data_IF_361804337038
#
_entry.id   IF_361804337038
#
_cell.length_a   1.000
_cell.length_b   1.000
_cell.length_c   1.000
_cell.angle_alpha   90.00
_cell.angle_beta   90.00
_cell.angle_gamma   90.00
#
_symmetry.space_group_name_H-M   'P 1'
#
loop_
_entity.id
_entity.type
_entity.pdbx_description
1 polymer ?
#
# COMPACT_ATOMS: atom_id res chain seq x y z
N UNK A 1 4.79 -3.46 9.02
CA UNK A 1 4.71 -3.98 10.77
C UNK A 1 5.21 -3.47 11.96
N UNK A 2 5.80 -2.64 11.66
CA UNK A 2 6.29 -2.16 13.31
C UNK A 2 5.25 -1.35 14.15
N UNK A 3 4.36 -0.35 13.01
CA UNK A 3 3.79 0.38 13.41
C UNK A 3 2.32 -0.56 13.76
N UNK A 4 2.28 -1.35 13.65
CA UNK A 4 0.90 -2.46 13.99
C UNK A 4 1.28 -2.70 15.40
N UNK A 5 2.71 -3.55 15.32
CA UNK A 5 3.20 -3.88 16.44
C UNK A 5 3.32 -2.96 17.91
N UNK A 6 3.54 -2.01 17.18
CA UNK A 6 3.37 -0.68 18.76
C UNK A 6 1.86 -0.20 18.54
N UNK A 7 0.98 -1.00 17.69
CA UNK A 7 -0.48 -0.52 18.44
C UNK A 7 -0.95 -1.79 18.97
N UNK A 8 -0.46 -2.90 19.27
CA UNK A 8 -0.82 -3.78 20.05
C UNK A 8 -1.01 -4.98 19.32
N UNK A 9 -0.53 -5.39 17.92
CA UNK A 9 -1.28 -6.52 17.19
C UNK A 9 -0.12 -7.26 17.05
N UNK A 10 -0.38 -8.65 17.09
CA UNK A 10 0.34 -9.85 17.12
C UNK A 10 0.29 -9.99 14.89
N UNK A 11 1.38 -9.96 14.79
CA UNK A 11 1.96 -9.45 13.40
C UNK A 11 2.58 -10.95 12.73
N UNK A 12 2.04 -12.13 12.28
CA UNK A 12 2.59 -13.19 11.32
C UNK A 12 3.03 -13.07 10.51
N UNK A 13 3.65 -13.72 9.67
CA UNK A 13 4.61 -13.86 8.00
C UNK A 13 4.46 -15.37 7.99
N UNK A 14 3.88 -15.43 7.12
CA UNK A 14 4.28 -16.71 6.44
C UNK A 14 5.25 -17.28 6.00
N UNK A 15 6.19 -17.86 6.31
CA UNK A 15 7.86 -18.32 5.95
C UNK A 15 7.70 -18.26 4.19
N UNK A 16 6.37 -18.88 3.32
CA UNK A 16 6.49 -18.99 1.81
C UNK A 16 5.32 -18.12 1.52
N UNK A 17 5.45 -16.94 1.65
CA UNK A 17 4.36 -16.10 0.96
C UNK A 17 5.45 -15.59 -0.44
N UNK A 18 4.20 -16.41 -1.80
CA UNK A 18 4.78 -15.94 -2.94
C UNK A 18 4.16 -14.12 -3.56
N UNK A 19 3.80 -14.59 -4.83
CA UNK A 19 3.62 -13.46 -5.32
C UNK A 19 1.55 -13.05 -5.09
N UNK A 20 0.90 -12.20 -5.32
CA UNK A 20 -0.55 -12.40 -5.30
C UNK A 20 -1.13 -13.02 -6.05
N UNK A 21 0.06 -12.56 -7.51
CA UNK A 21 -0.81 -13.13 -9.26
C UNK A 21 -1.64 -11.91 -9.80
N UNK A 22 -1.62 -10.43 -9.12
CA UNK A 22 -2.36 -9.25 -9.56
C UNK A 22 -1.66 -9.20 -10.90
N UNK A 23 -0.39 -8.80 -11.13
CA UNK A 23 0.23 -8.56 -12.26
C UNK A 23 -0.11 -9.80 -13.46
N UNK A 24 -0.30 -10.88 -13.47
CA UNK A 24 -0.76 -11.82 -13.99
C UNK A 24 -2.23 -11.51 -14.42
N UNK A 25 -2.77 -11.65 -13.67
CA UNK A 25 -4.72 -10.99 -13.63
C UNK A 25 -4.72 -9.60 -14.33
N UNK A 26 -3.88 -8.96 -14.13
CA UNK A 26 -3.60 -7.47 -15.43
C UNK A 26 -3.84 -8.27 -16.67
N UNK A 27 -3.07 -8.90 -17.05
CA UNK A 27 -2.77 -9.58 -18.48
C UNK A 27 -3.45 -10.31 -19.10
N UNK A 28 -4.80 -11.14 -17.88
CA UNK A 28 -5.75 -11.56 -18.94
C UNK A 28 -5.41 -13.60 -18.59
N UNK A 29 -3.90 -13.43 -17.74
CA UNK A 29 -3.49 -14.56 -17.57
C UNK A 29 -4.12 -15.65 -16.80
N UNK A 30 -5.01 -16.09 -16.97
CA UNK A 30 -5.76 -16.67 -15.37
C UNK A 30 -5.11 -17.60 -14.77
N UNK A 31 -4.82 -18.56 -15.81
CA UNK A 31 -4.61 -19.75 -14.94
C UNK A 31 -3.01 -19.61 -13.98
N UNK A 32 -2.38 -18.46 -14.89
CA UNK A 32 -1.05 -18.19 -13.87
C UNK A 32 -1.48 -17.54 -12.55
N UNK A 33 -2.13 -16.88 -12.70
CA UNK A 33 -3.12 -15.98 -11.58
C UNK A 33 -3.84 -16.76 -10.78
N UNK A 34 -4.59 -18.01 -10.90
CA UNK A 34 -4.55 -18.88 -9.96
C UNK A 34 -4.02 -19.76 -9.36
N UNK A 35 -2.82 -19.99 -9.87
CA UNK A 35 -1.19 -21.20 -9.59
C UNK A 35 -1.13 -19.71 -8.30
N UNK A 36 -0.90 -18.48 -8.72
CA UNK A 36 0.04 -18.37 -7.51
C UNK A 36 -0.65 -17.95 -6.31
N UNK A 37 -2.06 -17.32 -6.85
CA UNK A 37 -3.19 -17.10 -5.82
C UNK A 37 -3.47 -18.35 -4.65
N UNK A 38 -3.32 -19.76 -5.69
CA UNK A 38 -3.80 -20.82 -4.94
C UNK A 38 -2.39 -20.97 -3.58
N UNK A 39 -1.65 -21.01 -4.33
CA UNK A 39 0.10 -20.92 -3.20
C UNK A 39 0.05 -19.66 -2.24
N UNK A 40 -0.08 -18.92 -2.37
CA UNK A 40 -0.38 -17.68 -1.47
C UNK A 40 -1.20 -18.25 -0.51
N UNK A 41 -2.77 -18.05 -1.04
CA UNK A 41 -3.54 -19.04 0.01
C UNK A 41 -3.16 -20.07 1.05
N UNK A 42 -2.39 -21.12 0.19
CA UNK A 42 -2.04 -22.37 1.22
C UNK A 42 -1.22 -22.18 2.29
N UNK A 43 0.18 -20.32 1.73
CA UNK A 43 0.66 -20.12 2.98
C UNK A 43 -0.08 -19.69 4.13
N UNK A 44 -1.20 -19.24 3.98
CA UNK A 44 -1.76 -19.02 5.26
C UNK A 44 -2.95 -19.89 5.87
N UNK A 45 -2.78 -21.32 5.45
CA UNK A 45 -3.69 -22.20 5.93
C UNK A 45 -3.44 -22.38 7.58
N UNK A 46 -2.85 -22.72 7.55
CA UNK A 46 -2.45 -23.25 9.29
C UNK A 46 -2.27 -22.35 10.14
N UNK A 47 -2.81 -20.52 9.88
CA UNK A 47 -2.45 -19.56 10.64
C UNK A 47 -3.60 -19.44 11.12
N UNK A 48 -3.96 -19.11 12.26
CA UNK A 48 -5.18 -18.73 12.97
C UNK A 48 -5.07 -17.26 12.74
N UNK A 49 -5.94 -16.37 11.98
CA UNK A 49 -5.78 -15.05 11.95
C UNK A 49 -6.65 -14.23 11.45
N UNK A 50 -6.77 -13.09 12.35
CA UNK A 50 -8.23 -11.91 12.69
C UNK A 50 -8.32 -10.87 11.14
N UNK A 51 -7.16 -10.89 10.84
CA UNK A 51 -6.44 -10.53 9.32
C UNK A 51 -5.89 -10.68 8.40
N UNK A 52 -5.71 -10.79 7.23
CA UNK A 52 -4.23 -10.64 6.39
C UNK A 52 -4.53 -9.38 5.61
N UNK A 53 -3.51 -8.65 6.06
CA UNK A 53 -2.81 -7.03 6.08
C UNK A 53 -2.19 -6.84 4.49
N UNK A 54 -2.74 -6.07 3.77
CA UNK A 54 -1.61 -5.61 2.54
C UNK A 54 -1.57 -3.93 2.56
N UNK A 55 -0.09 -3.95 2.57
CA UNK A 55 0.54 -2.46 2.14
C UNK A 55 0.41 -2.19 1.04
N UNK A 56 0.52 -2.89 -0.44
CA UNK A 56 0.11 -2.63 -1.97
C UNK A 56 -1.15 -3.03 -2.24
N UNK A 57 -1.90 -1.59 -2.81
CA UNK A 57 -2.76 -1.54 -3.10
C UNK A 57 -3.40 -2.17 -4.28
N UNK A 58 -2.63 -2.85 -5.33
CA UNK A 58 -2.70 -3.47 -6.58
C UNK A 58 -2.71 -4.86 -5.54
N UNK A 59 -2.10 -5.51 -5.13
CA UNK A 59 -1.94 -6.89 -4.41
C UNK A 59 -3.39 -7.29 -3.81
N UNK A 60 -3.64 -5.75 -3.12
CA UNK A 60 -4.72 -5.91 -1.62
C UNK A 60 -5.91 -6.28 -2.79
N UNK A 61 -6.29 -5.18 -3.66
CA UNK A 61 -7.31 -5.66 -4.82
C UNK A 61 -8.18 -6.75 -5.36
N UNK A 62 -6.50 -7.46 -5.61
CA UNK A 62 -6.57 -8.15 -6.51
C UNK A 62 -6.68 -9.74 -5.34
N UNK A 63 -6.61 -9.69 -4.48
CA UNK A 63 -6.50 -10.87 -3.11
C UNK A 63 -7.88 -10.56 -2.75
N UNK A 64 -9.01 -9.31 -2.33
CA UNK A 64 -9.92 -9.22 -2.23
C UNK A 64 -10.83 -10.03 -3.08
N UNK A 65 -10.32 -9.72 -4.16
CA UNK A 65 -11.27 -10.81 -5.75
C UNK A 65 -11.02 -12.94 -5.73
N UNK A 66 -9.94 -12.86 -4.53
CA UNK A 66 -10.06 -14.49 -4.77
C UNK A 66 -11.03 -15.31 -4.42
N UNK A 67 -11.97 -14.83 -3.92
CA UNK A 67 -13.02 -15.57 -3.99
C UNK A 67 -13.81 -15.76 -4.68
N UNK A 68 -13.70 -14.98 -6.49
CA UNK A 68 -14.61 -15.03 -7.54
C UNK A 68 -13.33 -15.90 -8.79
N UNK A 69 -11.59 -15.61 -8.43
CA UNK A 69 -11.24 -16.46 -8.92
C UNK A 69 -10.49 -17.75 -8.35
N UNK A 70 -10.89 -18.35 -7.17
CA UNK A 70 -10.36 -19.45 -6.73
C UNK A 70 -11.99 -19.84 -6.35
N UNK A 71 -12.36 -21.22 -6.59
CA UNK A 71 -13.05 -22.17 -5.88
C UNK A 71 -12.25 -22.35 -4.67
N UNK A 72 -13.24 -21.86 -3.47
CA UNK A 72 -13.20 -22.10 -1.87
C UNK A 72 -12.32 -21.02 -1.21
N UNK A 73 -11.75 -19.75 -2.11
CA UNK A 73 -11.20 -18.83 -1.56
C UNK A 73 -12.22 -17.67 -1.04
N UNK A 74 -13.46 -17.65 -1.43
CA UNK A 74 -14.45 -16.56 -0.26
C UNK A 74 -13.88 -16.60 0.98
N UNK A 75 -13.52 -17.72 2.13
CA UNK A 75 -13.14 -17.37 3.63
C UNK A 75 -11.97 -17.13 3.56
N UNK A 76 -10.97 -16.91 3.07
CA UNK A 76 -9.63 -16.32 2.31
C UNK A 76 -9.69 -15.12 2.23
N UNK A 77 -11.04 -14.62 1.44
CA UNK A 77 -10.33 -13.13 0.68
C UNK A 77 -11.43 -12.07 1.41
N UNK A 78 -12.56 -12.89 2.42
CA UNK A 78 -13.06 -11.61 3.19
C UNK A 78 -12.68 -11.15 4.53
N UNK A 79 -11.27 -11.60 4.95
CA UNK A 79 -10.77 -11.28 5.93
C UNK A 79 -9.09 -10.07 5.62
N UNK A 80 -9.22 -10.03 4.11
CA UNK A 80 -7.97 -9.39 3.08
C UNK A 80 -8.40 -7.87 3.24
N UNK A 81 -7.59 -6.76 4.09
CA UNK A 81 -7.65 -5.77 4.34
C UNK A 81 -6.25 -5.17 3.75
N UNK A 82 -6.56 -3.69 3.15
CA UNK A 82 -5.28 -2.72 2.99
C UNK A 82 -5.29 -2.20 4.96
N UNK A 83 -3.98 -1.98 5.05
CA UNK A 83 -3.18 -1.44 6.05
C UNK A 83 -4.07 0.02 6.23
N UNK A 84 -4.35 0.66 5.81
CA UNK A 84 -4.77 1.74 5.94
C UNK A 84 -6.24 1.64 6.40
N UNK A 85 -7.15 0.84 5.63
CA UNK A 85 -8.21 0.25 6.41
C UNK A 85 -8.57 -0.42 7.56
N UNK A 86 -7.60 -1.16 7.76
CA UNK A 86 -7.60 -1.77 8.95
C UNK A 86 -7.15 -1.27 10.17
N UNK A 87 -6.30 -0.52 10.06
CA UNK A 87 -6.06 0.90 11.18
C UNK A 87 -6.63 2.01 11.39
N UNK A 88 -7.30 2.09 10.49
CA UNK A 88 -8.64 3.20 10.91
C UNK A 88 -10.07 2.96 11.01
N UNK A 89 -10.45 1.76 10.79
CA UNK A 89 -11.89 0.88 11.41
C UNK A 89 -10.89 0.35 12.66
N UNK A 90 -10.08 0.61 13.03
CA UNK A 90 -9.64 -0.43 14.32
C UNK A 90 -8.94 0.75 15.44
N UNK A 91 -8.95 2.19 14.47
CA UNK A 91 -8.17 3.04 15.44
C UNK A 91 -6.95 2.38 15.75
N UNK A 92 -5.99 3.80 16.05
CA UNK A 92 -4.87 3.60 16.68
C UNK A 92 -4.79 4.08 17.95
N UNK A 93 -3.80 2.70 18.62
CA UNK A 93 -3.96 2.76 20.29
C UNK A 93 -3.59 3.69 21.10
N UNK A 94 -4.20 4.55 22.30
CA UNK A 94 -4.07 5.33 22.74
C UNK A 94 -2.38 5.62 23.06
N UNK A 95 -1.65 4.34 23.80
CA UNK A 95 -0.17 4.59 24.05
C UNK A 95 0.67 4.87 22.05
N UNK A 96 -0.11 4.36 21.12
CA UNK A 96 0.39 4.65 19.51
C UNK A 96 0.62 6.23 19.43
N UNK A 97 -1.05 6.71 19.91
CA UNK A 97 -1.05 8.55 19.37
C UNK A 97 -0.11 8.70 19.70
N UNK A 98 -0.23 8.36 21.56
CA UNK A 98 0.92 9.94 22.57
C UNK A 98 2.11 9.69 22.06
N UNK A 99 2.75 8.21 21.44
CA UNK A 99 4.31 8.41 20.82
C UNK A 99 4.40 9.05 20.02
N UNK A 100 3.36 9.67 19.08
CA UNK A 100 3.70 10.45 18.05
C UNK A 100 4.16 11.69 17.73
N UNK A 101 5.53 12.03 17.45
CA UNK A 101 6.19 12.82 17.91
C UNK A 101 6.36 13.73 16.40
N UNK A 102 6.37 15.78 16.34
CA UNK A 102 6.23 15.87 15.35
C UNK A 102 7.44 15.29 13.78
N UNK A 103 6.78 15.80 12.64
CA UNK A 103 7.46 15.54 11.76
C UNK A 103 7.00 16.54 11.07
N UNK A 104 8.15 17.69 11.16
CA UNK A 104 7.54 19.52 10.15
C UNK A 104 7.91 19.23 8.85
N UNK A 105 7.03 18.67 7.83
CA UNK A 105 7.37 17.85 6.71
C UNK A 105 6.03 18.47 5.75
N UNK A 106 6.04 18.83 4.71
CA UNK A 106 4.67 19.09 3.32
C UNK A 106 4.77 17.30 3.08
N UNK A 107 3.49 16.82 2.77
CA UNK A 107 3.22 15.60 2.35
C UNK A 107 2.34 15.87 1.25
N UNK A 108 2.86 15.54 0.31
CA UNK A 108 1.32 15.18 -1.40
C UNK A 108 1.05 13.80 -1.30
N UNK A 109 -0.07 13.78 -0.96
CA UNK A 109 -0.90 11.82 -1.88
C UNK A 109 -1.01 11.50 -2.40
N UNK A 110 -0.03 10.34 -3.09
CA UNK A 110 -0.93 9.90 -4.15
C UNK A 110 -1.97 8.66 -4.31
N UNK A 111 -2.97 9.24 -5.25
CA UNK A 111 -4.20 7.92 -4.49
C UNK A 111 -3.67 7.27 -6.30
N UNK A 112 -3.77 6.06 -5.59
CA UNK A 112 -3.44 4.72 -5.84
C UNK A 112 -4.53 4.38 -6.56
N UNK A 113 -5.08 4.49 -8.29
CA UNK A 113 -5.91 3.75 -8.64
C UNK A 113 -6.71 2.65 -8.44
N UNK A 114 -5.89 1.44 -8.13
CA UNK A 114 -6.45 0.58 -7.33
C UNK A 114 -6.97 0.73 -5.68
N UNK A 115 -6.65 1.66 -5.32
CA UNK A 115 -6.71 1.84 -4.05
C UNK A 115 -8.52 2.82 -3.78
N UNK A 116 -8.34 4.07 -4.92
CA UNK A 116 -9.58 4.45 -4.22
C UNK A 116 -10.64 3.64 -5.41
N UNK A 117 -10.57 3.10 -6.88
CA UNK A 117 -11.54 2.68 -7.27
C UNK A 117 -11.76 1.12 -7.01
N UNK A 118 -11.17 0.38 -7.12
CA UNK A 118 -10.47 -0.95 -6.62
C UNK A 118 -11.09 -1.42 -5.46
N UNK A 119 -10.92 -0.27 -4.20
CA UNK A 119 -11.42 -0.80 -2.72
C UNK A 119 -12.17 0.47 -2.19
N UNK A 120 -12.76 1.40 -2.26
CA UNK A 120 -12.70 2.71 -1.76
C UNK A 120 -12.28 3.47 -0.66
N UNK A 121 -10.96 3.23 -1.00
CA UNK A 121 -10.27 3.25 -0.16
C UNK A 121 -9.46 4.64 -0.32
N UNK A 122 -9.85 5.75 0.54
CA UNK A 122 -9.17 7.40 -0.30
C UNK A 122 -8.89 8.22 1.37
N UNK A 123 -9.87 7.90 1.70
CA UNK A 123 -9.88 9.31 3.15
C UNK A 123 -8.63 8.71 4.57
N UNK A 124 -8.98 6.96 4.08
CA UNK A 124 -8.18 6.16 5.69
C UNK A 124 -6.83 6.51 5.35
N UNK A 125 -5.94 6.49 4.27
CA UNK A 125 -4.55 7.06 4.41
C UNK A 125 -4.78 8.62 4.67
N UNK A 126 -5.40 9.31 4.53
CA UNK A 126 -5.29 10.51 4.52
C UNK A 126 -5.48 11.22 6.55
N UNK A 127 -6.47 10.49 7.04
CA UNK A 127 -6.62 10.33 8.34
C UNK A 127 -5.40 10.42 9.24
N UNK A 128 -4.79 8.42 8.96
CA UNK A 128 -3.34 8.16 9.48
C UNK A 128 -2.55 9.56 9.44
N UNK A 129 -2.42 10.02 7.96
CA UNK A 129 -1.38 11.31 7.79
C UNK A 129 -1.57 12.12 8.69
N UNK A 130 -2.69 12.47 8.70
CA UNK A 130 -3.49 13.80 9.59
C UNK A 130 -2.96 13.64 11.32
N UNK A 131 -2.79 12.26 11.73
CA UNK A 131 -2.58 12.03 13.08
C UNK A 131 -1.34 12.17 13.65
N UNK A 132 -0.26 12.64 12.71
CA UNK A 132 1.10 12.96 12.50
C UNK A 132 1.33 14.59 12.80
N UNK A 133 1.87 14.78 14.09
CA UNK A 133 2.13 15.96 14.44
C UNK A 133 2.53 17.08 13.66
N UNK A 134 2.28 18.18 13.23
CA UNK A 134 3.53 18.91 12.46
C UNK A 134 3.30 18.69 10.76
N UNK A 135 2.83 17.42 10.29
CA UNK A 135 2.61 17.15 9.27
C UNK A 135 1.83 17.98 8.17
N UNK A 136 1.76 18.95 7.19
CA UNK A 136 1.00 18.93 6.59
C UNK A 136 0.57 18.31 4.92
N UNK A 137 -0.06 17.72 5.12
CA UNK A 137 -0.97 17.40 3.72
C UNK A 137 -1.41 18.05 2.56
N UNK A 138 -0.92 17.99 1.42
CA UNK A 138 -1.18 18.72 0.27
C UNK A 138 -1.65 17.46 -0.70
N UNK A 139 -3.05 18.17 -1.20
CA UNK A 139 -3.89 17.64 -2.45
C UNK A 139 -3.44 18.05 -3.78
N UNK A 140 -3.05 17.04 -4.69
CA UNK A 140 -3.19 17.01 -6.17
C UNK A 140 -3.77 17.88 -6.49
N UNK A 141 -3.98 18.49 -7.87
CA UNK A 141 -5.35 18.92 -8.48
C UNK A 141 -5.50 18.04 -9.27
N UNK A 142 -5.01 16.90 -9.92
CA UNK A 142 -5.59 16.06 -10.66
C UNK A 142 -5.36 14.19 -9.69
N UNK A 143 -5.68 14.88 -8.83
CA UNK A 143 -5.66 13.11 -8.22
C UNK A 143 -5.87 11.70 -8.97
N UNK A 144 -7.17 12.04 -9.67
CA UNK A 144 -8.05 10.53 -10.35
C UNK A 144 -6.91 10.60 -11.12
N UNK A 145 -5.87 11.07 -11.93
CA UNK A 145 -4.97 10.26 -12.89
C UNK A 145 -3.83 9.60 -12.42
N UNK A 146 -3.86 8.43 -13.57
CA UNK A 146 -2.79 7.28 -12.95
C UNK A 146 -1.75 7.77 -13.80
N UNK A 147 -0.42 6.90 -12.77
CA UNK A 147 0.88 7.11 -12.71
C UNK A 147 1.46 6.22 -13.84
N UNK A 148 0.77 6.06 -14.23
CA UNK A 148 1.01 5.12 -15.63
C UNK A 148 1.70 3.91 -15.61
N UNK A 149 1.78 2.97 -14.48
CA UNK A 149 2.43 2.07 -13.94
C UNK A 149 1.10 1.13 -14.36
N UNK A 150 0.21 1.14 -14.08
CA UNK A 150 -1.05 0.24 -14.41
C UNK A 150 -0.56 -1.50 -14.54
N UNK A 151 -0.45 -1.73 -13.31
CA UNK A 151 -0.18 -3.68 -13.76
C UNK A 151 1.80 -3.42 -14.32
N UNK A 152 1.68 -3.29 -15.66
CA UNK A 152 2.75 -4.27 -16.30
C UNK A 152 2.75 -2.98 -17.53
N UNK A 153 1.40 -2.09 -17.39
CA UNK A 153 1.21 -1.15 -18.62
C UNK A 153 2.62 -0.37 -19.17
N UNK A 154 3.51 0.03 -17.79
CA UNK A 154 4.25 0.59 -17.86
C UNK A 154 5.75 0.13 -19.03
N UNK A 155 5.64 -1.32 -19.35
CA UNK A 155 6.40 -2.52 -19.64
C UNK A 155 5.84 -2.66 -21.08
N UNK A 156 4.56 -2.81 -21.41
CA UNK A 156 4.35 -3.11 -22.56
C UNK A 156 3.92 -1.85 -23.62
N UNK A 157 3.38 -0.77 -22.84
CA UNK A 157 3.47 0.65 -23.41
C UNK A 157 4.29 1.43 -22.64
N UNK A 158 5.53 2.06 -23.42
CA UNK A 158 6.47 2.46 -22.09
C UNK A 158 6.09 4.18 -23.22
N UNK A 159 5.99 4.46 -24.15
CA UNK A 159 6.04 6.28 -24.12
C UNK A 159 4.48 6.33 -23.62
N UNK A 160 3.48 6.31 -23.67
CA UNK A 160 2.21 6.36 -23.15
C UNK A 160 2.53 6.66 -21.82
N UNK A 161 2.99 5.26 -20.94
CA UNK A 161 3.26 5.64 -19.92
C UNK A 161 3.92 6.60 -18.84
N UNK A 162 5.09 6.39 -19.88
CA UNK A 162 5.81 7.92 -19.35
C UNK A 162 5.05 9.20 -19.44
N UNK A 163 4.17 9.47 -20.68
CA UNK A 163 3.61 10.72 -20.28
C UNK A 163 2.63 10.95 -19.75
N UNK A 164 2.34 9.73 -18.65
CA UNK A 164 1.08 9.56 -17.77
C UNK A 164 1.65 9.82 -16.39
N UNK A 165 2.95 9.66 -16.39
CA UNK A 165 4.07 9.38 -15.48
C UNK A 165 4.65 10.94 -15.07
N UNK A 166 4.63 11.13 -16.46
CA UNK A 166 5.36 12.65 -16.40
C UNK A 166 4.17 13.80 -15.59
N UNK A 167 3.14 13.62 -16.59
CA UNK A 167 1.54 14.44 -15.91
C UNK A 167 1.40 14.52 -14.45
N UNK A 168 1.80 13.24 -14.05
CA UNK A 168 1.37 12.91 -12.46
C UNK A 168 2.81 13.29 -11.48
N UNK A 169 3.84 13.30 -12.10
CA UNK A 169 4.89 13.95 -11.02
C UNK A 169 4.99 15.41 -11.02
N UNK A 170 4.48 16.02 -12.34
CA UNK A 170 4.48 17.42 -12.74
C UNK A 170 3.44 17.91 -11.48
N UNK A 171 2.19 17.43 -11.69
CA UNK A 171 0.79 17.56 -10.53
C UNK A 171 1.13 17.29 -9.49
N UNK A 172 2.00 16.62 -8.55
CA UNK A 172 2.34 16.36 -7.51
C UNK A 172 3.51 17.18 -7.42
N UNK A 173 4.21 17.80 -7.85
CA UNK A 173 5.24 18.44 -7.68
C UNK A 173 5.12 19.77 -7.59
N UNK A 174 3.77 20.60 -8.66
CA UNK A 174 3.18 21.38 -8.02
C UNK A 174 2.81 21.90 -6.97
N UNK A 175 2.74 21.05 -5.97
CA UNK A 175 2.11 21.17 -4.82
C UNK A 175 3.68 22.12 -3.97
N UNK A 176 4.14 21.43 -4.05
CA UNK A 176 5.81 22.19 -3.51
C UNK A 176 6.21 21.08 -2.65
N UNK A 177 5.57 19.97 -2.09
CA UNK A 177 5.44 19.09 -1.37
C UNK A 177 7.01 18.16 -1.50
N UNK A 178 7.66 17.92 -0.15
CA UNK A 178 9.01 17.62 -0.17
C UNK A 178 8.96 15.78 0.37
N UNK A 179 7.96 15.63 0.11
CA UNK A 179 7.43 13.94 0.51
C UNK A 179 6.23 13.66 -0.75
N UNK A 180 6.25 12.47 -1.52
CA UNK A 180 5.14 11.36 -2.42
C UNK A 180 4.51 10.39 -1.13
N UNK A 181 3.63 10.97 -0.59
CA UNK A 181 3.13 9.63 -0.24
C UNK A 181 2.42 8.33 -0.99
N UNK A 182 2.68 7.29 -0.79
CA UNK A 182 2.23 6.23 -1.89
C UNK A 182 1.95 5.05 -1.38
N UNK A 183 0.71 4.47 -1.52
CA UNK A 183 0.52 3.08 -0.99
C UNK A 183 0.42 1.67 -1.91
N UNK A 184 1.07 1.91 -3.03
CA UNK A 184 1.08 1.20 -4.02
C UNK A 184 2.75 0.99 -4.77
N UNK A 185 3.18 -0.20 -4.51
CA UNK A 185 5.04 -0.15 -5.28
C UNK A 185 4.81 0.50 -6.69
N UNK A 186 4.11 -0.22 -7.48
CA UNK A 186 3.98 -0.05 -9.16
C UNK A 186 4.16 1.69 -9.16
N UNK A 187 3.02 2.12 -8.64
CA UNK A 187 2.95 3.82 -8.53
C UNK A 187 4.09 4.38 -7.50
N UNK A 188 4.63 4.16 -6.39
CA UNK A 188 6.19 4.27 -6.47
C UNK A 188 7.23 4.36 -7.00
N UNK A 189 7.26 2.90 -7.81
CA UNK A 189 8.77 2.92 -8.60
C UNK A 189 8.26 4.09 -9.57
N UNK A 190 7.23 4.25 -10.42
CA UNK A 190 7.11 5.36 -11.67
C UNK A 190 7.24 6.36 -11.56
N UNK A 191 6.73 6.81 -9.99
CA UNK A 191 6.85 8.82 -9.58
C UNK A 191 8.47 8.53 -9.34
N UNK A 192 8.98 7.32 -8.69
CA UNK A 192 10.48 7.57 -8.31
C UNK A 192 11.00 8.25 -9.28
N UNK A 193 11.05 7.05 -10.85
CA UNK A 193 11.27 7.49 -12.41
C UNK A 193 11.05 9.03 -12.73
N UNK A 194 9.99 9.54 -12.70
CA UNK A 194 9.44 10.89 -13.02
C UNK A 194 10.13 12.01 -12.44
N UNK A 195 10.12 11.99 -10.81
CA UNK A 195 10.27 12.73 -9.70
C UNK A 195 11.77 13.35 -9.86
N UNK A 196 12.45 12.14 -10.72
CA UNK A 196 14.15 12.19 -10.32
C UNK A 196 14.59 12.40 -9.28
N UNK A 197 15.80 12.41 -8.92
CA UNK A 197 16.67 12.53 -7.85
C UNK A 197 16.51 13.64 -7.18
N UNK A 198 16.22 14.88 -7.90
CA UNK A 198 16.08 15.97 -7.42
C UNK A 198 14.89 16.93 -6.51
N UNK A 199 13.69 15.92 -6.79
CA UNK A 199 12.15 15.70 -6.54
C UNK A 199 12.29 15.17 -5.60
N UNK A 200 10.84 15.60 -4.94
CA UNK A 200 10.29 14.88 -3.80
C UNK A 200 10.49 13.67 -3.80
N UNK A 201 10.76 13.14 -2.63
CA UNK A 201 10.72 11.63 -1.89
C UNK A 201 9.71 11.02 -1.79
N UNK A 202 9.48 9.74 -2.35
CA UNK A 202 8.36 8.67 -2.74
C UNK A 202 8.28 7.88 -1.32
N UNK A 203 7.68 7.74 -0.56
CA UNK A 203 7.49 6.97 0.49
C UNK A 203 5.96 6.55 1.36
N UNK A 204 6.26 5.21 1.33
CA UNK A 204 4.75 4.50 2.09
C UNK A 204 3.90 5.25 3.45
N UNK A 205 2.84 6.09 3.22
CA UNK A 205 2.13 6.44 4.63
C UNK A 205 2.78 5.38 6.05
N UNK A 206 2.92 4.45 5.73
CA UNK A 206 3.04 3.71 6.83
C UNK A 206 4.92 4.07 7.32
N UNK A 207 5.99 4.49 6.20
CA UNK A 207 6.85 4.69 6.83
C UNK A 207 6.84 5.89 7.41
N UNK A 208 6.28 6.88 6.82
CA UNK A 208 5.93 8.40 8.13
C UNK A 208 5.26 7.80 9.14
N UNK A 209 4.33 6.94 9.40
CA UNK A 209 3.61 6.99 10.71
C UNK A 209 4.90 6.15 11.64
N UNK A 210 5.58 5.05 11.12
CA UNK A 210 7.05 4.68 11.88
C UNK A 210 7.96 5.46 11.94
N UNK A 211 8.35 6.73 11.58
CA UNK A 211 9.04 7.14 11.69
C UNK A 211 8.58 8.33 12.97
N UNK A 212 7.25 9.03 12.73
CA UNK A 212 6.93 9.97 13.63
C UNK A 212 6.91 9.01 15.30
N UNK A 213 6.44 8.09 15.07
CA UNK A 213 6.35 7.19 15.98
C UNK A 213 7.50 6.76 16.74
N UNK A 214 8.34 7.10 16.46
CA UNK A 214 10.03 6.03 16.78
C UNK A 214 10.34 4.48 16.57
N UNK A 215 9.43 4.33 15.82
CA UNK A 215 9.73 2.57 15.73
C UNK A 215 10.43 2.13 14.93
N UNK A 216 11.51 1.65 15.11
CA UNK A 216 12.15 1.00 13.96
C UNK A 216 11.94 -0.03 13.30
N UNK A 217 12.66 -0.40 12.12
CA UNK A 217 12.48 -1.75 11.54
C UNK A 217 12.14 -2.98 12.19
N UNK A 218 10.59 -3.97 11.22
CA UNK A 218 10.63 -4.51 12.06
C UNK A 218 11.50 -5.80 12.39
N UNK A 219 11.38 -6.29 13.48
CA UNK A 219 12.03 -8.05 13.65
C UNK A 219 11.04 -8.77 13.67
N UNK A 220 11.41 -9.75 13.39
CA UNK A 220 10.41 -10.77 13.23
C UNK A 220 10.42 -11.61 15.11
N UNK A 221 9.84 -12.07 15.84
CA UNK A 221 10.19 -13.01 17.04
C UNK A 221 10.53 -13.98 16.06
N UNK A 222 11.94 -14.68 16.72
CA UNK A 222 11.88 -16.09 16.93
C UNK A 222 10.87 -16.77 16.59
N UNK A 223 10.66 -17.95 15.47
CA UNK A 223 9.93 -18.85 15.28
C UNK A 223 10.11 -19.87 17.19
N UNK A 224 9.04 -19.80 18.01
CA UNK A 224 9.19 -20.95 18.45
C UNK A 224 9.39 -22.24 18.12
N UNK A 225 10.18 -22.81 18.24
CA UNK A 225 10.90 -24.33 17.68
C UNK A 225 9.64 -25.43 18.45
#
# INVERSE_FOLDING_TARGET
MAVLQANGFEVVIPANQGCCGAASHHQGQLQQTQELASALVQSFRDEALDAVLVAASGCGHTMKAYGELLDGAANFSAPVLDVHEFLTHRGLSESFQQSLTPLPCTVAYHDACHMIHGQGIAAQPRELLRAIPQLQLKEAMEAGVCCGSAGIYNLVQPDEAAELGQLKADDLSSTGAEIVASANIGCSLQLRRHLGQDGPKVEHPMELLARSAGVGPFRPKPNKA
#
